data_IF_229747962617
#
_entry.id   IF_229747962617
#
_cell.length_a   1.000
_cell.length_b   1.000
_cell.length_c   1.000
_cell.angle_alpha   90.00
_cell.angle_beta   90.00
_cell.angle_gamma   90.00
#
_symmetry.space_group_name_H-M   'P 1'
#
loop_
_entity.id
_entity.type
_entity.pdbx_description
1 polymer ?
#
# COMPACT_ATOMS: atom_id res chain seq x y z
N UNK A 1 -1.45 16.00 0.65
CA UNK A 1 0.26 15.39 0.95
C UNK A 1 1.24 15.61 0.46
N UNK A 2 1.73 17.07 0.66
CA UNK A 2 2.90 17.45 -0.36
C UNK A 2 3.76 16.92 0.12
N UNK A 3 4.53 16.15 1.23
CA UNK A 3 5.89 15.95 1.26
C UNK A 3 6.02 14.42 0.94
N UNK A 4 5.14 13.85 0.88
CA UNK A 4 4.85 12.33 0.29
C UNK A 4 4.85 11.60 -1.19
N UNK A 5 5.96 11.81 -1.98
CA UNK A 5 5.84 11.48 -3.31
C UNK A 5 6.57 9.84 -4.02
N UNK A 6 6.96 9.99 -5.03
CA UNK A 6 7.45 8.86 -5.46
C UNK A 6 8.30 8.05 -4.80
N UNK A 7 7.55 6.98 -4.37
CA UNK A 7 8.57 5.88 -3.96
C UNK A 7 8.35 5.76 -2.38
N UNK A 8 7.50 6.94 -1.51
CA UNK A 8 7.19 6.59 -0.49
C UNK A 8 6.18 5.54 -0.14
N UNK A 9 5.52 5.34 1.00
CA UNK A 9 4.84 4.09 1.36
C UNK A 9 3.79 4.53 2.79
N UNK A 10 2.83 3.96 2.05
CA UNK A 10 1.43 3.97 3.16
C UNK A 10 1.37 2.63 3.43
N UNK A 11 0.95 2.32 4.74
CA UNK A 11 0.44 1.01 5.37
C UNK A 11 -0.61 0.82 6.11
N UNK A 12 -1.75 0.51 5.78
CA UNK A 12 -2.97 0.25 6.41
C UNK A 12 -2.82 -0.66 7.05
N UNK A 13 -2.28 -1.26 8.24
CA UNK A 13 -2.13 -2.58 8.82
C UNK A 13 -3.52 -2.78 9.74
N UNK A 14 -3.60 -4.45 10.00
CA UNK A 14 -4.20 -5.06 10.87
C UNK A 14 -3.70 -4.43 12.31
N UNK A 15 -4.24 -4.59 13.48
CA UNK A 15 -4.25 -4.48 14.74
C UNK A 15 -2.73 -5.44 15.32
N UNK A 16 -2.16 -6.63 14.46
CA UNK A 16 -0.97 -7.53 15.30
C UNK A 16 0.56 -6.78 14.38
N UNK A 17 0.07 -6.07 13.22
CA UNK A 17 1.48 -5.73 12.60
C UNK A 17 2.64 -5.09 13.34
N UNK A 18 3.51 -5.36 13.65
CA UNK A 18 5.15 -4.91 14.66
C UNK A 18 5.18 -3.31 13.97
N UNK A 19 5.35 -2.29 15.23
CA UNK A 19 5.54 -1.04 15.26
C UNK A 19 7.40 -1.25 14.61
N UNK A 20 7.97 -0.82 14.25
CA UNK A 20 9.19 -0.17 13.56
C UNK A 20 9.53 0.38 14.53
N UNK A 21 11.06 0.18 14.90
CA UNK A 21 12.34 1.06 15.62
C UNK A 21 12.95 2.15 14.58
N UNK A 22 12.92 1.52 12.73
CA UNK A 22 13.41 2.53 12.20
C UNK A 22 12.84 4.25 12.18
N UNK A 23 14.01 5.23 12.26
CA UNK A 23 13.94 6.51 12.03
C UNK A 23 13.14 6.75 10.82
N UNK A 24 13.29 6.00 9.42
CA UNK A 24 12.21 6.46 8.28
C UNK A 24 10.87 6.32 8.50
N UNK A 25 10.47 5.15 9.01
CA UNK A 25 9.42 4.55 9.37
C UNK A 25 8.22 5.05 10.53
N UNK A 26 7.06 5.79 10.69
CA UNK A 26 6.37 6.77 11.48
C UNK A 26 5.40 5.53 11.58
N UNK A 27 5.37 5.29 12.96
CA UNK A 27 3.22 4.39 13.41
C UNK A 27 2.59 5.32 13.89
N UNK A 28 1.43 5.38 13.46
CA UNK A 28 0.30 6.34 13.69
C UNK A 28 -0.74 4.66 14.39
N UNK A 29 -1.03 4.93 15.37
CA UNK A 29 -2.54 3.97 15.69
C UNK A 29 -3.81 4.75 15.72
N UNK A 30 -4.97 4.00 15.04
CA UNK A 30 -6.30 4.70 15.10
C UNK A 30 -7.35 3.69 15.80
N UNK A 31 -8.53 4.21 16.18
CA UNK A 31 -9.45 3.39 16.82
C UNK A 31 -10.34 3.55 15.92
N UNK A 32 -10.28 3.00 14.40
CA UNK A 32 -11.51 2.80 13.30
C UNK A 32 -10.98 1.52 12.56
N UNK A 33 -11.72 0.95 12.04
CA UNK A 33 -11.72 -0.13 11.05
C UNK A 33 -10.69 -0.35 10.05
N UNK A 34 -9.91 -1.46 9.47
CA UNK A 34 -9.27 -1.25 8.30
C UNK A 34 -9.73 -0.82 6.89
N UNK A 35 -10.93 -1.14 6.21
CA UNK A 35 -11.99 -0.61 5.18
C UNK A 35 -11.84 0.87 5.38
N UNK A 36 -12.67 1.58 6.83
CA UNK A 36 -12.67 2.86 7.00
C UNK A 36 -11.45 3.83 6.71
N UNK A 37 -10.16 3.22 7.26
CA UNK A 37 -9.28 3.68 7.12
C UNK A 37 -8.48 3.81 5.89
N UNK A 38 -8.59 2.56 5.14
CA UNK A 38 -8.36 2.38 3.85
C UNK A 38 -9.04 3.43 2.78
N UNK A 39 -10.17 3.65 3.16
CA UNK A 39 -11.14 4.41 2.21
C UNK A 39 -10.74 5.47 2.06
N UNK A 40 -10.67 6.16 3.13
CA UNK A 40 -9.81 7.89 3.26
C UNK A 40 -8.25 7.94 3.01
N UNK A 41 -7.76 6.49 3.03
CA UNK A 41 -6.38 6.89 2.74
C UNK A 41 -6.50 7.03 1.17
N UNK A 42 -6.85 6.08 0.23
CA UNK A 42 -6.80 5.98 -0.98
C UNK A 42 -7.89 7.15 -1.72
N UNK A 43 -8.59 7.78 -1.05
CA UNK A 43 -9.30 9.04 -1.44
C UNK A 43 -8.67 10.10 -1.21
N UNK A 44 -7.51 10.33 -0.04
CA UNK A 44 -6.71 10.97 0.38
C UNK A 44 -5.30 11.78 -1.22
N UNK A 45 -4.86 9.71 -1.52
CA UNK A 45 -4.19 10.20 -2.57
C UNK A 45 -4.37 10.31 -4.00
N UNK A 46 -6.16 9.83 -4.31
CA UNK A 46 -6.19 10.26 -5.44
C UNK A 46 -6.42 11.86 -5.45
N UNK A 47 -6.73 12.38 -4.24
CA UNK A 47 -7.72 13.67 -5.29
C UNK A 47 -5.53 14.54 -4.90
N UNK A 48 -4.31 14.06 -5.10
CA UNK A 48 -2.83 14.73 -4.92
C UNK A 48 -3.17 14.09 -6.41
N UNK A 49 -2.21 15.21 -6.99
CA UNK A 49 -1.99 15.60 -8.42
C UNK A 49 -0.74 14.77 -8.99
N UNK A 50 0.55 14.75 -7.73
CA UNK A 50 1.68 14.53 -8.04
C UNK A 50 1.98 13.04 -7.66
N UNK A 51 0.98 12.09 -7.18
CA UNK A 51 0.96 11.15 -6.89
C UNK A 51 -0.11 9.63 -7.33
N UNK A 52 0.11 8.51 -7.68
CA UNK A 52 -0.99 7.35 -7.33
C UNK A 52 -0.47 6.69 -6.38
N UNK A 53 -1.38 5.82 -6.02
CA UNK A 53 -1.36 4.26 -5.62
C UNK A 53 -0.93 3.39 -6.08
N UNK A 54 -0.14 2.65 -5.79
CA UNK A 54 -0.21 0.69 -6.31
C UNK A 54 -0.16 0.65 -4.79
N UNK A 55 -1.15 -0.33 -4.89
CA UNK A 55 -1.95 -1.02 -3.87
C UNK A 55 -1.38 -2.68 -3.78
N UNK A 56 -0.79 -2.85 -2.78
CA UNK A 56 -0.64 -4.22 -2.57
C UNK A 56 -1.41 -5.28 -1.35
N UNK A 57 -1.93 -6.67 -1.72
CA UNK A 57 -2.34 -7.33 -0.32
C UNK A 57 -1.40 -8.62 -0.08
N UNK A 58 -1.19 -8.96 0.72
CA UNK A 58 -0.88 -10.06 1.06
C UNK A 58 -1.41 -11.60 0.33
N UNK A 59 -0.74 -12.08 0.02
CA UNK A 59 -1.11 -13.47 -1.14
C UNK A 59 -1.89 -14.54 -0.25
N UNK A 60 -1.69 -14.71 0.97
CA UNK A 60 -2.00 -15.55 1.91
C UNK A 60 -3.15 -15.02 2.12
N UNK A 61 -3.81 -13.80 2.34
CA UNK A 61 -4.75 -13.15 2.25
C UNK A 61 -6.39 -14.32 1.67
N UNK A 62 -5.91 -14.74 0.62
CA UNK A 62 -6.61 -15.47 -0.12
C UNK A 62 -7.01 -16.46 0.44
N UNK A 63 -5.89 -17.33 1.23
CA UNK A 63 -5.95 -18.24 2.02
C UNK A 63 -6.80 -18.52 3.25
N UNK A 64 -7.13 -17.51 3.94
CA UNK A 64 -7.80 -17.83 5.19
C UNK A 64 -8.98 -18.01 5.30
N UNK A 65 -9.52 -19.12 5.73
CA UNK A 65 -10.90 -19.47 5.47
C UNK A 65 -12.11 -18.36 6.56
N UNK A 66 -13.06 -18.40 6.13
CA UNK A 66 -14.67 -17.66 6.97
C UNK A 66 -14.76 -18.46 8.76
N UNK A 67 -14.44 -19.65 8.53
CA UNK A 67 -15.00 -20.48 9.49
C UNK A 67 -13.64 -20.10 10.94
N UNK A 68 -12.56 -19.97 10.44
CA UNK A 68 -11.66 -19.58 11.18
C UNK A 68 -11.12 -18.01 11.89
N UNK A 69 -11.61 -17.22 10.79
CA UNK A 69 -12.07 -16.17 11.02
C UNK A 69 -13.14 -14.75 10.65
N UNK A 70 -14.21 -15.84 11.34
CA UNK A 70 -15.16 -14.31 10.58
C UNK A 70 -15.84 -13.45 10.05
N UNK A 71 -16.12 -13.08 8.92
CA UNK A 71 -16.23 -11.46 8.56
C UNK A 71 -15.20 -11.37 7.62
N UNK A 72 -13.42 -12.41 7.24
CA UNK A 72 -13.09 -11.57 6.77
C UNK A 72 -13.40 -11.38 5.04
N UNK A 73 -14.06 -12.38 4.15
CA UNK A 73 -15.11 -12.28 3.47
C UNK A 73 -15.58 -10.97 3.09
N UNK A 74 -15.96 -10.20 4.20
CA UNK A 74 -16.69 -8.88 3.56
C UNK A 74 -15.26 -7.86 4.14
N UNK A 75 -14.22 -8.49 4.96
CA UNK A 75 -12.80 -7.59 4.72
C UNK A 75 -12.28 -7.53 3.75
N UNK A 76 -12.18 -8.98 2.54
CA UNK A 76 -11.72 -8.77 1.53
C UNK A 76 -12.49 -7.74 0.27
N UNK A 77 -13.86 -8.16 0.35
CA UNK A 77 -14.47 -7.27 -0.49
C UNK A 77 -14.45 -6.00 -0.40
N UNK A 78 -14.03 -5.07 1.24
CA UNK A 78 -13.87 -4.02 1.10
C UNK A 78 -12.79 -3.37 0.59
N UNK A 79 -12.03 -4.39 0.35
CA UNK A 79 -10.21 -3.88 0.22
C UNK A 79 -10.36 -3.53 -1.26
N UNK A 80 -11.05 -4.85 -1.78
CA UNK A 80 -11.38 -4.04 -2.94
C UNK A 80 -11.98 -3.37 -3.52
N UNK A 81 -13.02 -3.35 -3.04
CA UNK A 81 -13.68 -2.06 -3.41
C UNK A 81 -13.18 -0.61 -2.94
N UNK A 82 -12.45 -0.26 -1.78
CA UNK A 82 -11.62 0.89 -1.92
C UNK A 82 -10.23 1.15 -2.91
N UNK A 83 -10.11 0.22 -3.18
CA UNK A 83 -8.86 0.34 -3.97
C UNK A 83 -9.46 0.58 -5.15
N UNK A 84 -10.63 -0.16 -5.62
CA UNK A 84 -11.08 0.43 -7.04
C UNK A 84 -10.70 -0.36 -8.49
N UNK A 85 -10.88 0.39 -9.33
CA UNK A 85 -10.78 -0.74 -10.70
C UNK A 85 -9.36 -0.99 -10.88
N UNK A 86 -8.36 -0.48 -10.18
CA UNK A 86 -6.69 -1.10 -10.17
C UNK A 86 -6.98 -2.30 -9.01
N UNK A 87 -7.08 -3.18 -8.93
CA UNK A 87 -7.03 -4.30 -8.17
C UNK A 87 -6.11 -4.28 -7.85
N UNK A 88 -6.06 -4.28 -6.02
CA UNK A 88 -4.87 -4.92 -5.67
C UNK A 88 -3.81 -5.76 -6.20
N UNK A 89 -2.53 -5.55 -6.38
CA UNK A 89 -1.49 -6.77 -6.76
C UNK A 89 -0.88 -7.25 -5.32
N UNK A 90 -0.89 -8.62 -5.88
CA UNK A 90 -0.84 -9.52 -4.73
C UNK A 90 0.78 -9.59 -4.59
N UNK A 91 0.99 -10.24 -3.20
CA UNK A 91 2.70 -10.05 -2.90
C UNK A 91 2.70 -11.09 -1.65
N UNK A 92 3.74 -12.29 -1.56
CA UNK A 92 3.58 -12.71 -0.09
C UNK A 92 4.31 -12.15 0.69
N UNK A 93 3.96 -12.25 1.97
CA UNK A 93 3.63 -11.14 3.25
C UNK A 93 5.22 -11.05 3.40
N UNK A 94 6.31 -11.94 3.76
CA UNK A 94 7.59 -11.75 3.67
C UNK A 94 8.34 -10.88 2.39
N UNK A 95 7.75 -10.62 1.78
CA UNK A 95 8.10 -9.29 0.20
C UNK A 95 7.85 -8.37 0.53
N UNK A 96 6.38 -8.18 1.23
CA UNK A 96 5.76 -6.79 1.40
C UNK A 96 7.12 -6.21 2.96
N UNK A 97 6.99 -7.47 3.65
CA UNK A 97 8.12 -6.74 4.81
C UNK A 97 9.36 -6.57 4.22
N UNK A 98 9.94 -7.48 3.16
CA UNK A 98 11.54 -6.66 2.98
C UNK A 98 11.34 -5.52 1.73
N UNK A 99 10.59 -5.18 1.17
CA UNK A 99 10.01 -3.94 0.34
C UNK A 99 9.71 -2.94 1.35
N UNK A 100 9.00 -2.68 2.59
CA UNK A 100 9.22 -1.86 3.22
C UNK A 100 10.25 -1.48 4.35
N UNK A 101 11.28 -2.61 4.78
CA UNK A 101 12.33 -2.38 5.34
C UNK A 101 13.73 -1.96 4.48
N UNK A 102 13.45 -2.13 3.06
CA UNK A 102 14.48 -1.54 2.08
C UNK A 102 13.68 0.24 2.00
N UNK A 103 12.64 0.47 2.15
CA UNK A 103 12.13 1.76 1.73
C UNK A 103 12.56 2.43 2.63
N UNK A 104 12.04 2.03 3.75
CA UNK A 104 12.42 2.86 5.46
C UNK A 104 13.74 2.96 5.56
N UNK A 105 14.72 2.63 5.01
CA UNK A 105 16.25 2.67 5.06
C UNK A 105 16.61 4.10 4.12
N UNK A 106 15.69 4.55 2.94
CA UNK A 106 16.19 5.85 2.62
C UNK A 106 14.84 6.76 2.73
N UNK A 107 13.52 6.17 2.33
CA UNK A 107 12.46 7.25 1.92
C UNK A 107 11.61 7.05 3.08
N UNK A 108 10.43 8.15 3.08
CA UNK A 108 9.64 7.68 4.16
C UNK A 108 8.55 6.29 4.32
N UNK A 109 8.06 5.67 5.41
CA UNK A 109 6.83 5.02 5.05
C UNK A 109 6.03 5.57 6.87
N UNK A 110 4.40 5.51 6.21
CA UNK A 110 3.30 6.06 6.87
C UNK A 110 2.52 4.53 7.38
N UNK A 111 3.36 4.02 8.89
CA UNK A 111 2.17 2.87 9.89
C UNK A 111 1.01 3.78 9.91
N UNK A 112 -0.05 3.42 10.06
CA UNK A 112 -1.49 3.56 10.10
C UNK A 112 -2.15 2.27 10.78
N UNK A 113 -2.06 1.97 11.80
CA UNK A 113 -2.58 0.82 12.71
C UNK A 113 -3.82 1.28 12.94
N UNK A 114 -4.47 -0.04 12.42
CA UNK A 114 -6.01 0.14 12.89
C UNK A 114 -6.22 -0.80 14.41
N UNK A 115 -8.00 -1.26 14.45
CA UNK A 115 -8.52 -2.31 15.16
C UNK A 115 -8.82 -3.43 15.00
N UNK A 116 -8.44 -3.66 13.52
CA UNK A 116 -8.82 -4.86 12.81
C UNK A 116 -7.95 -5.96 13.22
N UNK A 117 -8.70 -7.20 13.61
CA UNK A 117 -7.97 -8.31 14.11
C UNK A 117 -8.07 -9.26 13.57
N UNK A 118 -7.54 -9.39 12.24
CA UNK A 118 -8.17 -10.34 10.99
C UNK A 118 -6.64 -10.33 10.25
N UNK A 119 -5.94 -11.35 10.19
CA UNK A 119 -4.63 -11.52 9.61
C UNK A 119 -4.81 -11.37 8.11
N UNK A 120 -3.68 -11.11 8.03
CA UNK A 120 -3.20 -10.54 6.43
C UNK A 120 -3.90 -10.01 5.86
N UNK A 121 -4.66 -8.73 6.50
CA UNK A 121 -5.44 -7.84 6.11
C UNK A 121 -5.00 -6.47 5.89
N UNK A 122 -3.84 -6.21 6.29
CA UNK A 122 -2.62 -5.11 6.03
C UNK A 122 -2.84 -5.10 4.52
N UNK A 123 -2.92 -3.34 4.27
CA UNK A 123 -2.59 -3.19 2.72
C UNK A 123 -1.42 -2.13 2.31
N UNK A 124 -0.67 -2.22 1.68
CA UNK A 124 0.53 -1.33 1.40
C UNK A 124 0.25 -1.23 0.13
N UNK A 125 0.98 0.22 0.48
CA UNK A 125 0.27 1.57 -0.82
C UNK A 125 1.85 1.96 -1.05
N UNK A 126 2.21 1.33 -2.05
CA UNK A 126 3.70 2.59 -2.67
C UNK A 126 3.33 3.97 -3.02
N UNK A 127 3.30 4.69 -3.35
CA UNK A 127 3.30 6.16 -4.08
C UNK A 127 4.10 6.16 -5.78
N UNK A 128 3.37 5.86 -6.41
CA UNK A 128 4.09 6.19 -7.84
C UNK A 128 3.73 7.58 -8.48
N UNK A 129 4.48 7.96 -9.84
CA UNK A 129 4.48 9.35 -9.84
C UNK A 129 2.97 10.05 -10.49
N UNK A 130 2.40 10.56 -9.95
CA UNK A 130 0.77 10.62 -10.26
C UNK A 130 0.54 11.65 -11.91
N UNK A 131 1.04 12.15 -12.46
CA UNK A 131 1.58 12.40 -13.51
C UNK A 131 2.09 12.14 -14.63
N UNK A 132 2.88 10.64 -14.43
CA UNK A 132 3.45 10.54 -15.93
C UNK A 132 3.06 8.73 -15.38
N UNK A 133 2.27 8.43 -16.72
CA UNK A 133 2.19 6.95 -16.56
C UNK A 133 3.22 6.44 -17.50
N UNK A 134 3.17 4.52 -17.37
CA UNK A 134 4.37 4.12 -17.18
C UNK A 134 4.58 4.04 -19.24
N UNK A 135 3.51 4.17 -19.73
CA UNK A 135 3.56 4.03 -20.78
C UNK A 135 4.79 5.36 -21.35
N UNK A 136 4.62 6.71 -20.94
CA UNK A 136 5.44 7.97 -20.67
C UNK A 136 6.56 7.89 -20.41
N UNK A 137 6.55 6.75 -19.70
CA UNK A 137 8.45 6.46 -19.07
C UNK A 137 8.86 5.74 -19.99
N UNK A 138 8.14 4.40 -20.72
CA UNK A 138 8.68 3.68 -21.43
C UNK A 138 9.36 4.52 -23.03
N UNK A 139 8.39 5.21 -23.08
CA UNK A 139 8.70 6.30 -24.41
C UNK A 139 10.42 7.11 -24.10
N UNK A 140 10.32 7.91 -22.97
CA UNK A 140 11.35 8.75 -22.32
C UNK A 140 12.26 7.52 -22.78
N UNK A 141 12.23 6.33 -21.71
CA UNK A 141 13.58 5.18 -21.74
C UNK A 141 13.77 4.53 -23.16
N UNK A 142 12.92 4.38 -24.16
CA UNK A 142 13.30 4.35 -25.19
C UNK A 142 13.75 5.28 -26.04
N UNK A 143 13.69 6.87 -26.29
CA UNK A 143 14.19 7.44 -26.52
C UNK A 143 16.32 7.72 -25.88
N UNK A 144 16.01 7.62 -24.87
CA UNK A 144 17.61 7.62 -24.08
C UNK A 144 18.14 6.24 -24.73
N UNK A 145 18.08 5.43 -24.90
CA UNK A 145 18.16 4.45 -25.52
C UNK A 145 18.82 4.30 -27.37
N UNK A 146 18.13 5.54 -28.24
CA UNK A 146 18.29 5.55 -28.97
C UNK A 146 19.54 6.27 -29.38
N UNK A 147 19.75 7.37 -28.34
CA UNK A 147 20.71 8.08 -28.44
C UNK A 147 22.17 7.71 -28.09
N UNK A 148 22.27 6.15 -27.76
CA UNK A 148 23.31 5.84 -27.24
C UNK A 148 23.69 4.78 -28.16
N UNK A 149 23.19 4.79 -29.63
CA UNK A 149 23.71 3.66 -30.92
C UNK A 149 23.95 4.92 -31.88
#
# INVERSE_FOLDING_TARGET
>A
MPLYGHRNWIVVSDAAFPAYSQSGIETIAVNQDLPSVLHYVVKAISSSKHVRAAAFVDQELKFVPEEDYPGITHVREEINRAIGKSSPSSIPHAEALSNIDDAGKTFRVLFIKTNTTIPYTSVFIRLDCGYMTDEIENKIRAAIAATKK
#
